data_IF_039765247400
#
_entry.id   IF_039765247400
#
_cell.length_a   1.000
_cell.length_b   1.000
_cell.length_c   1.000
_cell.angle_alpha   90.00
_cell.angle_beta   90.00
_cell.angle_gamma   90.00
#
_symmetry.space_group_name_H-M   'P 1'
#
loop_
_entity.id
_entity.type
_entity.pdbx_description
1 polymer ?
#
# COMPACT_ATOMS: atom_id res chain seq x y z
N UNK A 1 -60.78 1.37 1.16
CA UNK A 1 -59.53 1.99 1.71
C UNK A 1 -58.39 1.19 1.77
N UNK A 2 -57.47 1.25 0.33
CA UNK A 2 -56.41 0.35 0.50
C UNK A 2 -55.43 0.35 1.41
N UNK A 3 -54.76 -0.50 2.00
CA UNK A 3 -53.49 -0.09 2.98
C UNK A 3 -52.70 -1.47 2.03
N UNK A 4 -51.45 0.11 1.21
CA UNK A 4 -50.72 -0.48 0.34
C UNK A 4 -49.77 -0.96 0.98
N UNK A 5 -49.63 -1.99 1.92
CA UNK A 5 -48.10 -2.91 2.48
C UNK A 5 -46.95 -2.49 1.41
N UNK A 6 -45.94 -1.93 1.88
CA UNK A 6 -45.02 -1.83 0.89
C UNK A 6 -43.62 -2.85 1.48
N UNK A 7 -43.56 -3.61 0.94
CA UNK A 7 -42.60 -5.08 0.77
C UNK A 7 -41.27 -4.17 0.88
N UNK A 8 -40.49 -4.06 1.39
CA UNK A 8 -38.99 -4.08 2.03
C UNK A 8 -38.39 -5.00 1.43
N UNK A 9 -37.52 -4.57 0.10
CA UNK A 9 -37.09 -5.95 -0.51
C UNK A 9 -36.01 -6.81 0.46
N UNK A 10 -35.89 -7.77 0.43
CA UNK A 10 -34.55 -8.33 1.10
C UNK A 10 -33.23 -7.89 0.60
N UNK A 11 -32.34 -7.14 1.76
CA UNK A 11 -31.05 -6.63 0.84
C UNK A 11 -30.21 -7.65 0.82
N UNK A 12 -30.24 -8.03 -0.55
CA UNK A 12 -29.11 -8.95 -1.20
C UNK A 12 -27.54 -8.48 -0.60
N UNK A 13 -27.20 -10.23 0.01
CA UNK A 13 -26.04 -9.83 0.89
C UNK A 13 -25.21 -9.82 -0.11
N UNK A 14 -23.85 -8.83 0.09
CA UNK A 14 -22.79 -8.70 -0.25
C UNK A 14 -21.99 -10.07 -0.30
N UNK A 15 -21.39 -10.71 -1.53
CA UNK A 15 -20.88 -11.57 -1.51
C UNK A 15 -19.21 -11.58 -0.91
N UNK A 16 -18.79 -12.47 0.01
CA UNK A 16 -17.38 -12.46 0.49
C UNK A 16 -16.55 -11.93 0.01
N UNK A 17 -15.21 -11.97 0.10
CA UNK A 17 -13.87 -11.66 -0.49
C UNK A 17 -13.53 -13.18 -1.35
N UNK A 18 -13.02 -13.13 -2.39
CA UNK A 18 -12.03 -14.13 -3.14
C UNK A 18 -10.83 -13.95 -2.75
N UNK A 19 -10.13 -14.31 -2.19
CA UNK A 19 -8.75 -14.22 -1.98
C UNK A 19 -8.33 -15.08 -2.69
N UNK A 20 -7.19 -14.69 -3.97
CA UNK A 20 -6.64 -15.22 -4.79
C UNK A 20 -5.25 -14.92 -4.41
N UNK A 21 -3.93 -16.03 -3.99
CA UNK A 21 -2.94 -15.98 -4.28
C UNK A 21 -2.09 -16.36 -5.55
N UNK A 22 -1.81 -16.06 -5.93
CA UNK A 22 -1.31 -15.85 -7.43
C UNK A 22 0.26 -15.98 -7.23
N UNK A 23 0.95 -17.34 -6.87
CA UNK A 23 2.30 -17.56 -6.93
C UNK A 23 3.19 -17.45 -7.85
N UNK A 24 4.03 -16.87 -8.86
CA UNK A 24 4.42 -16.53 -9.59
C UNK A 24 5.79 -15.70 -9.23
N UNK A 25 6.91 -16.32 -9.93
CA UNK A 25 8.26 -15.90 -9.84
C UNK A 25 8.77 -15.45 -10.26
N UNK A 26 8.71 -14.13 -10.48
CA UNK A 26 8.85 -13.46 -12.20
C UNK A 26 8.23 -11.97 -11.49
N UNK A 27 8.63 -11.06 -12.75
CA UNK A 27 8.09 -9.90 -12.72
C UNK A 27 6.27 -9.49 -12.75
N UNK A 28 5.96 -9.22 -11.74
CA UNK A 28 4.20 -9.63 -12.00
C UNK A 28 3.67 -8.38 -12.50
N UNK A 29 4.13 -7.65 -13.11
CA UNK A 29 3.47 -6.71 -14.10
C UNK A 29 3.38 -6.95 -15.40
N UNK A 30 3.62 -8.34 -16.19
CA UNK A 30 2.82 -9.06 -17.29
C UNK A 30 1.43 -9.91 -16.56
N UNK A 31 1.71 -10.48 -15.04
CA UNK A 31 0.79 -10.84 -14.66
C UNK A 31 -0.71 -9.79 -14.47
N UNK A 32 -0.24 -8.80 -14.19
CA UNK A 32 -1.19 -7.45 -13.73
C UNK A 32 -1.68 -6.79 -15.57
N UNK A 33 -1.16 -6.54 -16.19
CA UNK A 33 -1.22 -6.16 -17.26
C UNK A 33 -2.43 -6.97 -18.13
N UNK A 34 -1.68 -8.07 -18.39
CA UNK A 34 -2.31 -9.29 -19.27
C UNK A 34 -3.32 -10.06 -18.53
N UNK A 35 -3.70 -10.46 -17.15
CA UNK A 35 -4.06 -11.32 -16.66
C UNK A 35 -4.98 -10.54 -15.89
N UNK A 36 -5.13 -9.89 -14.63
CA UNK A 36 -5.49 -9.50 -13.55
C UNK A 36 -6.43 -7.91 -14.10
N UNK A 37 -5.74 -6.79 -15.11
CA UNK A 37 -6.68 -5.97 -15.54
C UNK A 37 -7.96 -6.48 -16.72
N UNK A 38 -7.36 -6.81 -17.45
CA UNK A 38 -8.70 -7.73 -18.50
C UNK A 38 -9.46 -8.35 -17.76
N UNK A 39 -8.79 -9.25 -16.88
CA UNK A 39 -9.92 -10.05 -15.89
C UNK A 39 -11.20 -9.32 -15.32
N UNK A 40 -10.47 -8.05 -14.32
CA UNK A 40 -11.43 -6.95 -13.86
C UNK A 40 -12.12 -6.36 -14.65
N UNK A 41 -11.88 -6.69 -15.93
CA UNK A 41 -12.67 -5.05 -16.91
C UNK A 41 -14.00 -5.91 -16.98
N UNK A 42 -13.60 -7.50 -17.22
CA UNK A 42 -14.61 -8.54 -17.77
C UNK A 42 -15.69 -8.74 -16.56
N UNK A 43 -15.27 -8.99 -15.51
CA UNK A 43 -16.13 -9.13 -13.95
C UNK A 43 -17.12 -7.82 -13.83
N UNK A 44 -16.21 -6.38 -14.05
CA UNK A 44 -16.94 -5.58 -14.02
C UNK A 44 -18.03 -5.29 -15.05
N UNK A 45 -17.89 -5.36 -16.40
CA UNK A 45 -18.30 -5.07 -17.78
C UNK A 45 -19.53 -6.28 -17.52
N UNK A 46 -19.71 -7.35 -16.69
CA UNK A 46 -20.84 -7.95 -16.40
C UNK A 46 -21.31 -7.78 -15.63
N UNK A 47 -21.21 -6.68 -14.76
CA UNK A 47 -21.90 -6.64 -13.22
C UNK A 47 -21.64 -7.36 -11.79
N UNK A 48 -20.38 -8.32 -12.04
CA UNK A 48 -20.26 -9.14 -11.17
C UNK A 48 -19.36 -8.79 -9.66
N UNK A 49 -19.09 -7.83 -10.33
CA UNK A 49 -17.94 -7.10 -9.00
C UNK A 49 -18.59 -5.92 -8.75
N UNK A 50 -18.51 -5.72 -6.93
CA UNK A 50 -18.62 -4.45 -5.87
C UNK A 50 -17.61 -3.79 -5.87
N UNK A 51 -16.20 -4.97 -5.90
CA UNK A 51 -15.00 -3.93 -4.90
C UNK A 51 -13.36 -4.88 -5.56
N UNK A 52 -12.34 -4.30 -5.98
CA UNK A 52 -11.59 -5.37 -5.95
C UNK A 52 -10.16 -4.65 -5.34
N UNK A 53 -9.02 -5.28 -5.40
CA UNK A 53 -7.61 -4.72 -5.02
C UNK A 53 -6.69 -6.05 -5.64
N UNK A 54 -5.70 -5.50 -5.55
CA UNK A 54 -4.41 -6.38 -5.32
C UNK A 54 -3.41 -6.06 -4.35
N UNK A 55 -2.64 -6.78 -4.07
CA UNK A 55 -1.03 -6.50 -3.62
C UNK A 55 0.19 -7.07 -4.07
N UNK A 56 1.27 -6.92 -3.92
CA UNK A 56 2.60 -7.76 -4.46
C UNK A 56 3.08 -7.81 -3.27
N UNK A 57 3.62 -9.51 -2.56
CA UNK A 57 3.81 -9.81 -1.23
C UNK A 57 4.70 -11.04 -1.52
N UNK A 58 5.61 -11.25 -0.73
CA UNK A 58 6.91 -12.33 -0.91
C UNK A 58 6.57 -13.78 0.15
N UNK A 59 5.93 -13.60 1.19
CA UNK A 59 5.30 -14.66 2.37
C UNK A 59 5.28 -16.12 1.52
N UNK A 60 6.05 -17.04 1.94
CA UNK A 60 5.59 -18.30 1.32
C UNK A 60 6.29 -18.37 -0.54
N UNK A 61 7.02 -17.67 -0.71
CA UNK A 61 7.30 -17.36 -2.43
C UNK A 61 6.73 -15.75 -2.79
N UNK A 62 7.00 -15.77 -3.88
CA UNK A 62 6.86 -14.30 -4.68
C UNK A 62 5.38 -14.19 -5.46
N UNK A 63 4.55 -13.75 -4.80
CA UNK A 63 3.07 -13.94 -5.27
C UNK A 63 2.21 -12.43 -5.43
N UNK A 64 1.23 -12.48 -6.56
CA UNK A 64 0.08 -11.35 -6.12
C UNK A 64 -1.32 -11.71 -5.41
N UNK A 65 -1.42 -11.22 -4.83
CA UNK A 65 -2.92 -11.08 -3.80
C UNK A 65 -3.80 -10.48 -4.21
N UNK A 66 -4.86 -10.91 -4.90
CA UNK A 66 -6.16 -10.66 -5.60
C UNK A 66 -6.93 -10.70 -4.72
N UNK A 67 -7.67 -9.89 -4.47
CA UNK A 67 -8.92 -9.86 -3.86
C UNK A 67 -10.30 -9.26 -4.72
N UNK A 68 -11.01 -9.94 -4.73
CA UNK A 68 -11.77 -10.07 -5.84
C UNK A 68 -13.67 -9.96 -4.94
N UNK A 69 -14.33 -8.76 -4.79
CA UNK A 69 -16.14 -8.88 -3.91
C UNK A 69 -16.66 -9.22 -4.82
N UNK A 70 -17.64 -9.93 -5.12
CA UNK A 70 -18.55 -10.35 -5.84
C UNK A 70 -19.67 -9.34 -5.09
N UNK A 71 -20.66 -9.16 -6.29
CA UNK A 71 -22.10 -8.07 -6.09
C UNK A 71 -23.00 -8.83 -5.21
N UNK A 72 -22.92 -10.47 -5.39
CA UNK A 72 -24.05 -10.50 -3.89
C UNK A 72 -22.98 -12.09 -4.24
N UNK A 73 -23.63 -12.83 -2.97
CA UNK A 73 -23.20 -14.37 -2.64
C UNK A 73 -23.42 -15.12 -3.47
N UNK A 74 -24.59 -14.83 -4.64
CA UNK A 74 -24.88 -15.95 -5.63
C UNK A 74 -24.11 -15.81 -6.79
N UNK A 75 -23.33 -14.74 -6.89
CA UNK A 75 -22.27 -14.31 -7.89
C UNK A 75 -20.76 -14.46 -7.86
N UNK A 76 -20.64 -15.31 -6.48
CA UNK A 76 -19.39 -15.78 -5.94
C UNK A 76 -18.62 -17.16 -6.86
N UNK A 77 -19.51 -18.33 -6.88
CA UNK A 77 -18.92 -19.19 -7.92
C UNK A 77 -18.94 -18.82 -9.19
N UNK A 78 -19.56 -17.68 -10.04
CA UNK A 78 -19.28 -16.87 -10.99
C UNK A 78 -17.57 -16.53 -11.23
N UNK A 79 -17.86 -15.70 -10.34
CA UNK A 79 -16.42 -15.04 -10.24
C UNK A 79 -15.27 -15.39 -9.85
N UNK A 80 -15.28 -16.58 -9.14
CA UNK A 80 -13.88 -17.95 -9.02
C UNK A 80 -14.11 -18.58 -9.92
N UNK A 81 -15.14 -19.18 -11.39
CA UNK A 81 -15.01 -19.75 -12.32
C UNK A 81 -14.43 -18.88 -13.55
N UNK A 82 -14.45 -17.46 -13.35
CA UNK A 82 -13.76 -16.88 -14.28
C UNK A 82 -12.51 -16.57 -13.92
N UNK A 83 -11.94 -16.38 -12.72
CA UNK A 83 -11.08 -15.95 -11.98
C UNK A 83 -10.35 -17.01 -12.48
N UNK A 84 -10.40 -18.18 -12.28
CA UNK A 84 -9.88 -19.41 -12.25
C UNK A 84 -9.20 -19.24 -13.90
N UNK A 85 -10.37 -19.62 -14.15
CA UNK A 85 -9.76 -19.29 -15.86
C UNK A 85 -9.17 -18.85 -16.52
N UNK A 86 -9.45 -17.37 -16.54
CA UNK A 86 -8.00 -16.37 -16.77
C UNK A 86 -6.65 -16.48 -15.90
N UNK A 87 -6.89 -16.86 -14.63
CA UNK A 87 -5.45 -17.14 -14.07
C UNK A 87 -5.27 -18.42 -14.35
N UNK A 88 -5.35 -19.55 -14.77
CA UNK A 88 -4.88 -20.73 -15.24
C UNK A 88 -4.39 -20.49 -17.04
N UNK A 89 -5.31 -20.02 -17.34
CA UNK A 89 -4.70 -19.66 -19.04
C UNK A 89 -3.67 -18.62 -18.92
N UNK A 90 -3.50 -17.69 -18.19
CA UNK A 90 -2.23 -17.00 -18.19
C UNK A 90 -1.01 -17.15 -17.62
N UNK A 91 -1.34 -18.51 -16.96
CA UNK A 91 0.29 -19.19 -16.13
C UNK A 91 0.43 -20.39 -16.95
N UNK A 92 -0.44 -20.77 -17.76
CA UNK A 92 0.07 -21.97 -19.03
C UNK A 92 0.82 -21.01 -19.99
N UNK A 93 0.11 -20.02 -20.71
CA UNK A 93 0.52 -18.88 -21.71
C UNK A 93 1.79 -18.34 -21.64
N UNK A 94 2.38 -18.26 -19.91
CA UNK A 94 3.38 -17.33 -19.85
C UNK A 94 3.75 -17.65 -18.13
N UNK A 95 4.50 -19.24 -18.35
CA UNK A 95 5.26 -19.36 -17.09
C UNK A 95 6.10 -18.74 -16.78
N UNK A 96 6.73 -18.58 -15.39
CA UNK A 96 7.27 -17.79 -14.67
C UNK A 96 8.36 -19.48 -14.78
N UNK A 97 9.43 -19.23 -15.22
CA UNK A 97 10.42 -19.97 -15.19
C UNK A 97 11.57 -20.54 -14.61
N UNK A 98 11.61 -19.51 -13.37
CA UNK A 98 12.25 -19.66 -12.62
C UNK A 98 12.00 -20.14 -11.41
N UNK A 99 12.69 -21.26 -10.93
CA UNK A 99 12.34 -21.89 -8.96
C UNK A 99 13.12 -21.09 -8.47
N UNK A 100 12.33 -20.81 -7.60
CA UNK A 100 12.53 -20.47 -5.84
C UNK A 100 13.82 -20.50 -4.94
N UNK A 101 14.45 -21.94 -5.49
CA UNK A 101 14.60 -23.21 -4.59
C UNK A 101 16.17 -22.80 -4.10
N UNK A 102 16.67 -21.64 -4.54
CA UNK A 102 18.21 -21.36 -4.40
C UNK A 102 18.49 -21.19 -2.54
N UNK A 103 19.11 -22.01 -2.39
CA UNK A 103 19.54 -21.43 -0.55
C UNK A 103 19.73 -20.09 0.07
N UNK A 104 19.85 -19.59 -1.74
CA UNK A 104 20.11 -17.99 -1.48
C UNK A 104 19.03 -16.99 -1.12
N UNK A 105 18.16 -17.33 -1.57
CA UNK A 105 16.39 -16.75 -1.79
C UNK A 105 15.91 -17.38 0.02
N UNK A 106 16.24 -18.45 0.26
CA UNK A 106 15.88 -18.85 1.47
C UNK A 106 16.63 -18.22 2.32
N UNK A 107 17.88 -17.56 3.04
CA UNK A 107 18.01 -16.98 3.64
C UNK A 107 17.90 -15.35 4.01
N UNK A 108 17.31 -14.87 2.37
CA UNK A 108 16.55 -13.53 2.01
C UNK A 108 15.36 -13.55 2.68
N UNK A 109 14.68 -14.72 2.58
CA UNK A 109 13.25 -14.81 3.22
C UNK A 109 13.40 -14.53 4.74
N UNK A 110 14.30 -15.48 5.29
CA UNK A 110 14.59 -15.84 6.52
C UNK A 110 14.79 -14.20 7.35
N UNK A 111 15.81 -13.75 6.28
CA UNK A 111 15.67 -11.87 7.31
C UNK A 111 14.91 -11.47 7.07
N UNK A 112 13.97 -11.52 5.91
CA UNK A 112 12.58 -10.39 5.85
C UNK A 112 11.60 -10.99 6.63
N UNK A 113 11.66 -12.33 7.05
CA UNK A 113 10.49 -12.69 7.87
C UNK A 113 10.99 -12.31 9.48
N UNK A 114 12.67 -11.82 9.45
CA UNK A 114 12.91 -11.69 10.92
C UNK A 114 12.55 -10.13 11.31
N UNK A 115 12.61 -9.36 9.92
CA UNK A 115 12.37 -7.87 10.11
C UNK A 115 10.43 -7.76 10.27
N UNK A 116 9.37 -8.45 9.34
CA UNK A 116 8.39 -8.40 9.96
C UNK A 116 7.53 -9.25 11.02
N UNK A 117 8.00 -10.19 11.43
CA UNK A 117 7.31 -10.98 12.34
C UNK A 117 8.56 -11.58 13.53
N UNK A 118 7.70 -11.48 14.57
CA UNK A 118 8.34 -11.93 15.82
C UNK A 118 8.67 -13.76 15.73
N UNK A 119 10.01 -13.89 16.26
CA UNK A 119 10.68 -15.41 16.39
C UNK A 119 9.03 -16.26 17.04
N UNK A 120 8.16 -15.98 17.89
CA UNK A 120 6.99 -16.34 18.48
C UNK A 120 6.22 -16.62 17.20
N UNK A 121 5.68 -15.45 16.45
CA UNK A 121 4.79 -15.86 15.36
C UNK A 121 6.01 -16.85 14.58
N UNK A 122 7.06 -16.35 13.92
CA UNK A 122 7.27 -17.75 13.39
C UNK A 122 6.79 -18.99 14.01
N UNK A 123 7.07 -19.57 15.24
CA UNK A 123 7.05 -20.51 15.92
C UNK A 123 5.90 -21.33 15.78
N UNK A 124 4.99 -20.21 15.78
CA UNK A 124 3.28 -20.10 16.21
C UNK A 124 2.84 -20.80 14.73
N UNK A 125 3.18 -20.44 13.42
CA UNK A 125 3.22 -20.43 12.13
C UNK A 125 3.36 -21.59 11.71
N UNK A 126 4.84 -22.13 11.75
CA UNK A 126 5.72 -23.08 11.39
C UNK A 126 5.98 -23.81 12.05
N UNK A 127 6.02 -23.71 13.40
CA UNK A 127 6.71 -24.71 14.41
C UNK A 127 8.20 -24.45 14.21
N UNK A 128 8.84 -24.10 15.86
CA UNK A 128 10.21 -24.66 16.19
C UNK A 128 11.50 -24.88 14.98
N UNK A 129 11.07 -25.97 14.41
CA UNK A 129 11.70 -25.88 13.52
C UNK A 129 11.63 -25.72 11.69
N UNK A 130 10.08 -25.41 11.56
CA UNK A 130 9.70 -24.96 10.50
C UNK A 130 10.22 -24.29 10.09
N UNK A 131 11.09 -24.25 8.51
CA UNK A 131 11.38 -23.23 7.52
C UNK A 131 9.95 -22.86 7.05
N UNK A 132 10.05 -21.88 6.58
CA UNK A 132 9.16 -21.28 5.59
C UNK A 132 8.56 -22.10 4.24
N UNK A 133 7.29 -23.11 4.13
CA UNK A 133 7.18 -23.59 3.22
C UNK A 133 6.94 -22.40 1.70
N UNK A 134 7.77 -22.82 0.70
CA UNK A 134 7.48 -22.21 -0.27
C UNK A 134 6.20 -23.09 -0.87
N UNK A 135 5.29 -22.12 -1.75
CA UNK A 135 4.13 -22.43 -2.77
C UNK A 135 4.47 -22.87 -3.41
N UNK A 136 4.20 -23.84 -4.51
CA UNK A 136 4.65 -24.08 -6.25
C UNK A 136 4.04 -23.06 -6.76
N UNK A 137 5.68 -22.57 -7.80
CA UNK A 137 5.52 -21.71 -8.91
C UNK A 137 4.35 -21.53 -9.32
N UNK A 138 3.94 -21.01 -10.72
CA UNK A 138 2.94 -21.07 -11.36
C UNK A 138 1.81 -21.71 -10.88
N UNK A 139 1.00 -21.07 -9.60
CA UNK A 139 0.19 -21.69 -8.86
C UNK A 139 -1.27 -20.21 -8.04
N UNK A 140 -2.17 -21.24 -8.16
CA UNK A 140 -2.94 -20.25 -7.54
C UNK A 140 -3.51 -20.81 -6.05
N UNK A 141 -4.28 -20.34 -5.35
CA UNK A 141 -4.36 -20.68 -3.61
C UNK A 141 -5.47 -19.47 -3.49
N UNK A 142 -6.43 -20.49 -2.75
CA UNK A 142 -6.93 -19.70 -1.84
C UNK A 142 -6.83 -19.47 -0.41
N UNK A 143 -6.63 -18.53 0.11
CA UNK A 143 -5.83 -17.67 1.48
C UNK A 143 -7.17 -16.79 1.86
N UNK A 144 -7.55 -17.17 3.24
CA UNK A 144 -8.56 -16.26 3.72
C UNK A 144 -7.94 -14.59 3.92
N UNK A 145 -8.75 -13.82 3.86
CA UNK A 145 -8.86 -12.48 3.82
C UNK A 145 -8.96 -12.00 5.12
N UNK A 146 -8.29 -11.75 6.13
CA UNK A 146 -8.10 -11.13 7.31
C UNK A 146 -8.05 -9.56 7.17
N UNK A 147 -8.97 -8.60 7.73
CA UNK A 147 -8.92 -7.20 7.61
C UNK A 147 -8.36 -6.84 8.62
N UNK A 148 -6.74 -6.05 8.24
CA UNK A 148 -6.00 -5.44 9.23
C UNK A 148 -6.75 -4.29 9.72
N UNK A 149 -8.02 -4.58 11.05
CA UNK A 149 -8.20 -3.65 12.14
C UNK A 149 -7.59 -2.87 12.39
N UNK A 150 -6.53 -3.22 13.48
CA UNK A 150 -5.81 -1.94 13.90
C UNK A 150 -4.48 -1.34 12.96
N UNK A 151 -4.46 -1.87 12.05
CA UNK A 151 -3.71 -0.58 10.82
C UNK A 151 -4.46 0.04 10.32
N UNK A 152 -5.65 0.25 10.15
CA UNK A 152 -6.43 1.03 9.53
C UNK A 152 -7.39 1.63 9.99
N UNK A 153 -7.41 1.03 11.31
CA UNK A 153 -8.76 2.03 12.65
C UNK A 153 -10.43 1.75 12.73
N UNK A 154 -10.18 0.39 13.02
CA UNK A 154 -10.84 -0.36 12.34
C UNK A 154 -11.84 -0.88 12.05
N UNK A 155 -13.01 -1.16 11.54
CA UNK A 155 -14.14 -1.74 10.75
C UNK A 155 -13.90 -0.43 9.45
N UNK A 156 -14.71 0.88 9.79
CA UNK A 156 -14.40 2.24 9.03
C UNK A 156 -13.20 2.47 8.61
N UNK A 157 -12.08 2.50 9.16
CA UNK A 157 -11.06 2.51 8.90
C UNK A 157 -10.29 1.34 7.64
N UNK A 158 -10.88 0.17 7.96
CA UNK A 158 -11.04 -0.86 6.75
C UNK A 158 -11.96 -0.51 5.01
N UNK A 159 -12.73 0.19 5.51
CA UNK A 159 -13.82 0.45 4.54
C UNK A 159 -13.23 1.49 3.99
N UNK A 160 -12.24 2.44 4.15
CA UNK A 160 -11.29 3.45 3.55
C UNK A 160 -10.62 3.24 2.79
N UNK A 161 -9.59 2.04 3.50
CA UNK A 161 -8.57 1.42 2.86
C UNK A 161 -8.98 0.39 1.68
N UNK A 162 -9.78 0.21 1.91
CA UNK A 162 -10.49 -1.36 0.69
C UNK A 162 -10.90 -0.11 -0.63
N UNK A 163 -11.55 0.93 -0.30
CA UNK A 163 -11.93 1.78 -1.16
C UNK A 163 -10.64 2.80 -2.33
N UNK A 164 -9.62 2.96 -1.27
CA UNK A 164 -8.15 3.65 -1.52
C UNK A 164 -7.81 2.51 -2.39
N UNK A 165 -7.59 1.16 -2.13
CA UNK A 165 -6.29 0.04 -2.83
C UNK A 165 -7.62 -0.22 -3.90
N UNK A 166 -8.53 0.08 -4.08
CA UNK A 166 -9.37 -0.45 -5.38
C UNK A 166 -8.74 0.82 -6.20
N UNK A 167 -8.90 1.99 -6.20
CA UNK A 167 -8.63 3.22 -6.81
C UNK A 167 -6.97 3.20 -7.03
N UNK A 168 -6.20 2.94 -6.38
CA UNK A 168 -4.97 2.85 -6.57
C UNK A 168 -4.53 1.36 -7.63
N UNK A 169 -5.38 0.35 -7.01
CA UNK A 169 -4.96 -1.13 -7.97
C UNK A 169 -5.59 -0.73 -9.51
N UNK A 170 -6.60 -0.10 -9.62
CA UNK A 170 -6.84 0.83 -11.28
C UNK A 170 -5.67 2.08 -11.43
N UNK A 171 -5.36 2.67 -10.66
CA UNK A 171 -4.19 3.91 -11.11
C UNK A 171 -3.04 2.82 -11.61
N UNK A 172 -2.74 1.82 -10.74
CA UNK A 172 -1.31 1.15 -11.11
C UNK A 172 -1.74 0.26 -12.39
N UNK A 173 -2.70 -0.38 -12.76
CA UNK A 173 -2.96 -0.85 -14.16
C UNK A 173 -2.70 -0.43 -15.46
N UNK A 174 -3.49 0.67 -14.79
CA UNK A 174 -3.75 1.91 -16.21
C UNK A 174 -2.23 2.26 -16.60
N UNK A 175 -1.20 2.26 -15.42
CA UNK A 175 -0.14 3.11 -15.32
C UNK A 175 0.69 1.54 -16.26
N UNK A 176 0.91 0.45 -15.92
CA UNK A 176 1.55 -0.83 -16.61
C UNK A 176 1.64 -0.89 -18.25
N UNK A 177 -0.16 -0.33 -18.58
CA UNK A 177 -0.51 0.07 -19.61
C UNK A 177 0.18 0.86 -20.36
N UNK A 178 0.21 1.73 -20.05
CA UNK A 178 -0.02 3.40 -20.53
C UNK A 178 1.72 4.00 -20.47
N UNK A 179 2.79 3.28 -19.22
CA UNK A 179 3.68 3.98 -19.06
C UNK A 179 5.29 3.26 -18.94
N UNK A 180 6.49 3.19 -19.23
CA UNK A 180 7.24 2.63 -19.02
C UNK A 180 7.71 2.22 -17.50
N UNK A 181 6.98 1.07 -16.99
CA UNK A 181 7.05 0.96 -15.39
C UNK A 181 8.15 -0.11 -15.61
N UNK A 182 8.34 -0.62 -16.34
CA UNK A 182 9.29 -1.89 -16.54
C UNK A 182 11.01 -1.35 -16.75
N UNK A 183 10.87 0.26 -16.59
CA UNK A 183 11.86 0.90 -16.23
C UNK A 183 12.15 1.65 -14.98
N UNK A 184 13.21 1.03 -14.42
CA UNK A 184 13.47 1.30 -12.73
C UNK A 184 13.26 2.76 -12.34
N UNK A 185 13.70 3.79 -13.77
CA UNK A 185 13.61 5.26 -13.39
C UNK A 185 11.96 5.73 -13.45
N UNK A 186 11.62 4.85 -14.35
CA UNK A 186 10.29 5.71 -14.61
C UNK A 186 9.20 5.44 -13.53
N UNK A 187 9.29 4.20 -12.78
CA UNK A 187 8.91 3.56 -11.43
C UNK A 187 9.47 4.26 -10.60
N UNK A 188 10.07 4.82 -10.26
CA UNK A 188 10.64 5.69 -8.93
C UNK A 188 10.08 7.64 -9.29
N UNK A 189 10.67 7.64 -10.52
CA UNK A 189 9.90 8.99 -11.19
C UNK A 189 8.37 9.31 -10.90
N UNK A 190 7.21 8.36 -11.56
CA UNK A 190 6.04 7.62 -10.96
C UNK A 190 5.93 7.82 -9.24
N UNK A 191 6.39 7.33 -8.76
CA UNK A 191 6.27 6.77 -7.12
C UNK A 191 6.28 8.06 -6.56
N UNK A 192 7.44 8.99 -6.65
CA UNK A 192 7.44 10.55 -6.02
C UNK A 192 7.01 11.47 -6.25
N UNK A 193 6.04 11.17 -7.32
CA UNK A 193 4.71 12.16 -7.91
C UNK A 193 3.69 11.85 -7.31
N UNK A 194 3.42 9.91 -6.84
CA UNK A 194 2.21 9.89 -6.11
C UNK A 194 2.66 10.48 -4.80
N UNK A 195 3.44 9.81 -3.96
CA UNK A 195 3.86 10.40 -2.93
C UNK A 195 3.61 11.74 -2.49
N UNK A 196 4.40 12.85 -3.15
CA UNK A 196 4.16 14.18 -3.48
C UNK A 196 2.91 14.32 -2.95
N UNK A 197 1.94 13.94 -3.82
CA UNK A 197 0.54 14.61 -4.29
C UNK A 197 0.34 14.18 -2.97
N UNK A 198 -0.08 13.15 -2.50
CA UNK A 198 -0.25 12.07 -0.80
C UNK A 198 0.29 13.27 -0.23
N UNK A 199 1.27 13.58 0.46
CA UNK A 199 1.73 14.06 1.50
C UNK A 199 1.47 15.39 1.35
N UNK A 200 1.22 16.09 -0.28
CA UNK A 200 1.04 17.81 0.22
C UNK A 200 -0.88 17.24 0.19
N UNK A 201 -2.03 16.43 0.05
CA UNK A 201 -2.98 16.52 0.13
C UNK A 201 -3.29 16.22 1.52
N UNK A 202 -2.38 15.24 1.95
CA UNK A 202 -2.71 14.69 4.04
C UNK A 202 -2.39 15.80 4.59
N UNK A 203 -1.21 16.90 4.41
CA UNK A 203 -0.72 17.46 5.41
C UNK A 203 -1.02 19.30 4.69
N UNK A 204 -0.68 19.25 3.63
CA UNK A 204 -0.91 20.78 3.48
C UNK A 204 0.23 21.54 3.92
N UNK A 205 1.26 21.48 4.98
CA UNK A 205 2.28 22.54 5.16
C UNK A 205 3.69 21.63 4.79
N UNK A 206 4.50 22.45 4.54
CA UNK A 206 6.17 21.74 4.07
C UNK A 206 6.62 21.35 5.27
N UNK A 207 6.42 21.76 6.28
CA UNK A 207 7.41 21.65 7.63
C UNK A 207 6.81 19.98 7.96
N UNK A 208 5.49 20.10 8.06
CA UNK A 208 4.96 18.65 8.22
C UNK A 208 5.40 17.31 7.31
N UNK A 209 5.66 18.16 5.95
CA UNK A 209 5.86 17.12 5.24
C UNK A 209 7.09 16.23 5.27
N UNK A 210 8.33 17.27 5.41
CA UNK A 210 9.24 17.56 5.44
C UNK A 210 9.84 16.56 7.31
N UNK A 211 8.82 16.23 8.03
CA UNK A 211 8.32 15.71 9.22
C UNK A 211 8.27 14.33 9.15
N UNK A 212 7.11 14.52 8.26
CA UNK A 212 7.02 12.84 7.50
C UNK A 212 7.72 12.06 6.90
N UNK A 213 8.89 12.58 5.81
CA UNK A 213 9.78 12.39 4.90
C UNK A 213 10.51 12.08 5.74
N UNK A 214 11.28 12.81 6.88
CA UNK A 214 12.17 12.43 7.66
C UNK A 214 12.34 11.12 8.57
N UNK A 215 10.85 10.83 8.98
CA UNK A 215 10.50 9.75 9.64
C UNK A 215 10.28 8.69 8.63
N UNK A 216 9.80 8.75 7.86
CA UNK A 216 9.65 7.59 6.67
C UNK A 216 11.26 7.39 6.43
N UNK A 217 11.81 7.94 5.79
CA UNK A 217 13.53 7.71 5.31
C UNK A 217 13.86 6.69 6.64
N UNK A 218 14.05 7.26 7.94
CA UNK A 218 14.55 6.50 8.85
C UNK A 218 14.02 5.20 9.25
N UNK A 219 12.24 5.64 9.16
CA UNK A 219 11.75 4.04 9.16
C UNK A 219 12.24 2.94 8.73
N UNK A 220 12.00 3.03 6.98
CA UNK A 220 12.46 1.83 6.50
C UNK A 220 14.02 1.63 6.48
N UNK A 221 14.41 2.60 6.71
CA UNK A 221 16.37 2.86 6.75
C UNK A 221 16.95 2.04 7.64
N UNK A 222 16.30 2.04 9.23
CA UNK A 222 17.12 1.24 10.20
C UNK A 222 16.26 0.11 10.41
N UNK A 223 14.66 -0.07 9.72
CA UNK A 223 13.95 -1.30 9.97
C UNK A 223 14.82 -2.49 9.20
N UNK A 224 15.50 -1.87 7.78
CA UNK A 224 16.18 -2.57 6.68
C UNK A 224 17.49 -2.88 7.51
N UNK A 225 18.13 -2.47 8.44
CA UNK A 225 19.70 -2.01 8.84
C UNK A 225 20.91 -2.15 7.45
N UNK A 226 19.83 -1.02 6.57
CA UNK A 226 20.59 -1.15 5.05
C UNK A 226 21.62 -0.44 5.62
N UNK A 227 23.02 -0.81 5.55
CA UNK A 227 24.25 -0.01 5.47
C UNK A 227 24.47 1.53 6.09
N UNK A 228 24.69 2.07 6.84
CA UNK A 228 24.64 3.36 6.97
C UNK A 228 25.27 4.30 6.53
N UNK A 229 26.37 3.45 5.30
CA UNK A 229 27.77 4.34 5.15
C UNK A 229 27.80 4.66 3.70
N UNK A 230 27.51 3.76 2.47
CA UNK A 230 27.79 3.84 1.42
C UNK A 230 26.80 4.63 0.28
N UNK A 231 25.62 4.18 0.95
CA UNK A 231 23.95 4.50 0.76
C UNK A 231 24.16 5.87 0.45
N UNK A 232 24.06 7.00 1.86
CA UNK A 232 24.13 8.40 2.02
C UNK A 232 24.58 8.90 0.96
N UNK A 233 25.97 8.81 0.44
CA UNK A 233 26.83 9.15 -0.36
C UNK A 233 26.05 9.31 -1.30
N UNK A 234 25.51 7.84 -1.69
CA UNK A 234 25.08 7.50 -3.24
C UNK A 234 23.73 8.10 -3.35
N UNK A 235 23.35 8.48 -2.72
CA UNK A 235 21.65 9.20 -2.14
C UNK A 235 22.02 10.55 -2.35
N UNK A 236 23.07 11.25 -1.79
CA UNK A 236 23.42 12.70 -1.97
C UNK A 236 23.68 13.02 -3.47
N UNK A 237 24.43 11.98 -4.00
CA UNK A 237 25.44 12.35 -5.43
C UNK A 237 23.94 12.40 -6.49
N UNK A 238 23.04 11.40 -6.75
CA UNK A 238 22.01 11.47 -7.16
C UNK A 238 21.09 12.34 -6.93
N UNK A 239 20.57 12.75 -6.04
CA UNK A 239 19.96 14.08 -5.40
C UNK A 239 20.63 15.38 -6.20
N UNK A 240 21.87 15.56 -5.73
CA UNK A 240 22.19 16.95 -7.11
C UNK A 240 22.05 16.83 -8.33
N UNK A 241 21.89 15.17 -8.83
CA UNK A 241 21.63 15.21 -10.32
C UNK A 241 20.07 15.98 -10.49
N UNK A 242 19.22 15.66 -9.83
CA UNK A 242 17.97 15.64 -10.26
C UNK A 242 17.12 17.06 -9.30
N UNK A 243 17.92 17.52 -8.56
CA UNK A 243 17.42 18.18 -7.26
C UNK A 243 16.77 19.51 -7.97
N UNK A 244 17.17 20.21 -9.27
CA UNK A 244 16.58 21.19 -9.74
C UNK A 244 15.22 20.77 -9.96
N UNK A 245 15.02 19.67 -11.09
CA UNK A 245 13.22 19.32 -11.91
C UNK A 245 12.59 18.69 -10.65
N UNK A 246 13.30 18.09 -9.70
CA UNK A 246 12.47 17.49 -8.33
C UNK A 246 12.21 18.80 -7.49
N UNK A 247 12.91 19.62 -7.36
CA UNK A 247 12.48 21.53 -6.60
C UNK A 247 11.01 21.62 -7.51
N UNK A 248 11.57 22.38 -8.38
CA UNK A 248 10.70 22.67 -9.75
C UNK A 248 9.23 21.51 -9.57
N UNK A 249 9.34 20.37 -9.74
CA UNK A 249 8.09 19.78 -9.88
C UNK A 249 7.59 19.71 -8.55
N UNK A 250 7.90 19.42 -7.26
CA UNK A 250 7.52 19.94 -6.13
C UNK A 250 6.24 21.25 -5.87
N UNK A 251 7.40 22.24 -6.13
CA UNK A 251 6.29 23.28 -6.29
C UNK A 251 5.41 23.59 -7.08
N UNK A 252 5.15 23.13 -8.22
CA UNK A 252 4.10 22.85 -8.80
C UNK A 252 3.16 22.28 -8.24
N UNK A 253 2.99 20.97 -8.35
CA UNK A 253 2.26 20.22 -7.57
C UNK A 253 1.77 21.22 -5.55
N UNK A 254 2.88 21.21 -4.86
CA UNK A 254 2.30 22.24 -4.07
C UNK A 254 1.51 23.33 -3.86
N UNK A 255 1.99 24.15 -5.34
CA UNK A 255 1.05 25.35 -5.49
C UNK A 255 -0.49 24.69 -6.14
N UNK A 256 -0.30 23.61 -7.13
CA UNK A 256 -1.63 23.42 -7.43
C UNK A 256 -2.93 23.16 -6.43
N UNK A 257 -2.21 22.16 -5.24
CA UNK A 257 -2.99 21.73 -4.57
C UNK A 257 -3.73 22.59 -3.20
N UNK A 258 -2.39 23.81 -2.95
CA UNK A 258 -2.89 24.29 -1.68
C UNK A 258 -3.47 25.49 -2.54
N UNK A 259 -3.73 25.66 -3.67
CA UNK A 259 -4.43 26.83 -4.33
C UNK A 259 -5.57 25.69 -4.77
N UNK A 260 -6.03 25.03 -4.25
CA UNK A 260 -7.39 24.27 -4.89
C UNK A 260 -7.62 24.45 -6.53
N UNK A 261 -6.38 24.24 -7.15
CA UNK A 261 -6.27 24.12 -8.62
C UNK A 261 -5.66 23.01 -9.00
N UNK A 262 -6.05 21.41 -9.21
CA UNK A 262 -5.61 20.27 -9.34
C UNK A 262 -5.74 20.27 -10.89
N UNK A 263 -6.21 20.86 -11.31
CA UNK A 263 -7.07 21.49 -12.94
C UNK A 263 -5.41 21.74 -13.65
N UNK A 264 -4.41 22.50 -12.64
CA UNK A 264 -2.91 22.28 -13.28
C UNK A 264 -2.03 21.61 -13.17
N UNK A 265 -2.81 20.41 -12.52
CA UNK A 265 -1.92 19.12 -13.18
C UNK A 265 -2.50 18.34 -14.20
N UNK A 266 -1.49 17.25 -14.85
CA UNK A 266 -2.41 16.86 -15.99
C UNK A 266 -2.53 15.14 -15.95
N UNK A 267 -3.18 14.65 -16.42
CA UNK A 267 -3.38 12.66 -16.54
C UNK A 267 -3.27 12.35 -15.18
N UNK A 268 -2.61 11.69 -15.01
CA UNK A 268 -2.64 10.73 -13.56
C UNK A 268 -2.66 11.72 -12.29
N UNK A 269 -1.64 12.58 -12.51
CA UNK A 269 -1.62 13.39 -11.00
C UNK A 269 -2.73 14.42 -11.04
N UNK A 270 -3.62 14.78 -11.99
CA UNK A 270 -4.93 15.48 -11.35
C UNK A 270 -5.44 14.48 -10.82
N UNK A 271 -6.09 13.41 -11.54
CA UNK A 271 -6.76 12.29 -10.78
C UNK A 271 -6.19 11.91 -9.32
N UNK A 272 -4.60 11.66 -9.21
CA UNK A 272 -4.68 11.12 -8.59
C UNK A 272 -4.67 12.70 -6.80
N UNK A 273 -4.51 13.43 -7.09
CA UNK A 273 -4.40 14.67 -6.63
C UNK A 273 -6.41 15.17 -5.61
N UNK A 274 -7.14 14.70 -6.79
CA UNK A 274 -8.47 14.67 -6.56
C UNK A 274 -8.94 13.40 -5.92
N UNK A 275 -8.52 12.33 -5.94
CA UNK A 275 -8.96 11.13 -4.34
C UNK A 275 -7.83 11.49 -3.93
N UNK A 276 -7.15 12.00 -3.47
CA UNK A 276 -6.14 11.90 -2.55
C UNK A 276 -6.63 13.26 -1.38
N UNK A 277 -7.91 14.53 -2.10
CA UNK A 277 -8.23 15.39 -1.65
C UNK A 277 -9.47 14.70 -0.62
N UNK A 278 -10.25 13.86 -1.86
CA UNK A 278 -11.37 12.80 -1.30
C UNK A 278 -11.47 11.70 0.02
N UNK A 279 -10.31 11.36 -0.37
CA UNK A 279 -9.68 10.62 0.61
C UNK A 279 -9.60 11.19 2.55
N UNK A 280 -8.58 12.07 1.97
CA UNK A 280 -8.47 12.98 3.16
C UNK A 280 -9.98 13.77 4.00
N UNK A 281 -10.67 14.09 3.20
CA UNK A 281 -12.04 14.40 3.43
C UNK A 281 -12.88 13.26 4.76
N UNK A 282 -12.31 12.16 3.99
CA UNK A 282 -13.46 10.48 4.56
C UNK A 282 -12.68 10.54 5.72
N UNK A 283 -11.35 10.25 5.28
CA UNK A 283 -10.17 10.83 7.14
C UNK A 283 -10.54 11.26 8.33
N UNK A 284 -10.82 12.22 7.92
CA UNK A 284 -11.39 13.84 9.00
C UNK A 284 -12.59 13.57 9.14
N UNK A 285 -13.72 13.22 8.22
CA UNK A 285 -14.94 12.89 8.34
C UNK A 285 -15.23 11.99 9.68
N UNK A 286 -14.47 11.14 9.53
CA UNK A 286 -14.48 9.47 10.94
C UNK A 286 -13.71 9.72 11.60
N UNK A 287 -12.69 10.49 11.66
CA UNK A 287 -11.58 11.14 12.99
C UNK A 287 -12.51 12.20 13.44
N UNK A 288 -13.50 13.18 13.29
CA UNK A 288 -14.05 14.02 13.86
C UNK A 288 -15.29 13.42 14.58
N UNK A 289 -16.17 11.99 14.02
CA UNK A 289 -17.24 11.00 14.04
C UNK A 289 -16.38 10.33 15.53
N UNK A 290 -15.28 9.80 15.91
CA UNK A 290 -14.76 8.96 16.53
C UNK A 290 -15.01 7.65 16.14
N UNK A 291 -15.20 7.46 14.76
CA UNK A 291 -15.08 5.99 14.12
C UNK A 291 -13.48 5.13 13.58
N UNK A 292 -12.44 5.95 13.80
CA UNK A 292 -11.32 5.46 13.61
C UNK A 292 -10.51 4.63 14.97
N UNK A 293 -10.35 3.92 14.90
CA UNK A 293 -10.06 3.15 16.19
C UNK A 293 -8.69 2.33 16.43
N UNK A 294 -7.93 3.10 16.68
CA UNK A 294 -6.03 2.73 17.03
C UNK A 294 -5.74 1.71 18.21
N UNK A 295 -4.99 1.19 18.04
CA UNK A 295 -4.18 0.42 19.46
C UNK A 295 -3.66 1.14 19.84
N UNK A 296 -3.45 1.86 21.06
CA UNK A 296 -2.64 2.44 22.34
C UNK A 296 -1.66 1.68 23.02
N UNK A 297 -0.65 2.14 23.20
CA UNK A 297 0.85 1.74 23.83
C UNK A 297 0.68 2.45 25.17
N UNK A 298 1.17 2.07 26.32
CA UNK A 298 1.37 2.86 27.52
C UNK A 298 2.60 3.19 27.11
N UNK A 299 3.32 4.67 27.55
CA UNK A 299 4.37 5.29 27.09
C UNK A 299 4.62 5.64 26.07
N UNK A 300 3.56 6.15 25.36
CA UNK A 300 3.86 6.67 23.89
C UNK A 300 4.67 5.75 22.93
N UNK A 301 4.66 4.75 22.78
CA UNK A 301 4.44 3.51 21.57
C UNK A 301 2.94 3.39 20.80
N UNK A 302 3.44 3.56 19.69
CA UNK A 302 2.36 3.58 18.37
C UNK A 302 1.17 1.91 18.95
N UNK A 303 2.06 1.01 19.92
CA UNK A 303 2.14 -0.62 19.27
C UNK A 303 2.58 -1.12 20.67
N UNK A 304 1.71 -1.84 21.73
CA UNK A 304 2.05 -2.58 22.67
C UNK A 304 3.16 -3.60 22.10
N UNK A 305 4.42 -3.79 23.49
CA UNK A 305 4.89 -4.67 23.09
C UNK A 305 4.45 -6.53 22.84
N UNK A 306 5.04 -7.52 22.05
CA UNK A 306 3.92 -8.26 22.07
C UNK A 306 4.06 -8.79 23.66
N UNK A 307 2.41 -9.17 23.51
CA UNK A 307 1.84 -9.95 25.22
C UNK A 307 1.00 -8.96 26.26
N UNK A 308 1.81 -7.52 26.05
CA UNK A 308 1.02 -6.46 26.03
C UNK A 308 -0.57 -6.29 26.17
N UNK A 309 -1.37 -5.69 26.83
CA UNK A 309 -2.83 -5.86 26.83
C UNK A 309 -2.93 -4.41 26.04
N UNK A 310 -3.50 -4.62 24.97
CA UNK A 310 -4.19 -3.92 23.52
C UNK A 310 -4.91 -3.14 23.86
N UNK A 311 -4.76 -1.79 24.53
CA UNK A 311 -6.07 -0.82 24.68
C UNK A 311 -6.19 -0.33 23.05
N UNK A 312 -7.30 -0.21 22.73
CA UNK A 312 -7.95 0.42 21.60
C UNK A 312 -8.73 1.48 21.87
N UNK A 313 -8.33 2.63 21.44
CA UNK A 313 -9.20 3.69 21.48
C UNK A 313 -9.31 4.79 20.03
N UNK A 314 -10.18 5.71 20.31
CA UNK A 314 -11.19 6.47 18.88
C UNK A 314 -9.91 7.43 18.55
N UNK A 315 -9.16 7.89 17.98
CA UNK A 315 -8.82 8.93 17.54
C UNK A 315 -9.56 9.90 16.57
N UNK A 316 -9.68 11.29 17.53
CA UNK A 316 -10.87 12.45 17.44
C UNK A 316 -9.84 13.44 16.68
N UNK A 317 -8.62 13.24 16.65
CA UNK A 317 -8.05 14.30 16.22
C UNK A 317 -7.51 14.16 14.52
N UNK A 318 -8.36 14.97 13.86
CA UNK A 318 -8.04 14.42 12.72
C UNK A 318 -6.96 14.84 11.87
N UNK A 319 -5.47 15.58 12.50
CA UNK A 319 -4.26 16.00 11.81
C UNK A 319 -3.18 14.72 12.67
N UNK A 320 -3.81 14.00 13.67
CA UNK A 320 -3.55 12.78 14.18
C UNK A 320 -3.39 11.80 13.10
N UNK A 321 -4.84 11.17 12.94
CA UNK A 321 -5.24 10.58 11.95
C UNK A 321 -4.95 10.57 10.33
N UNK A 322 -5.00 11.59 10.05
CA UNK A 322 -4.17 11.70 8.99
C UNK A 322 -2.49 11.41 8.58
N UNK A 323 -2.02 11.71 9.63
CA UNK A 323 -0.21 11.44 9.83
C UNK A 323 -0.56 9.60 10.25
N UNK A 324 -1.49 9.20 10.83
CA UNK A 324 -1.19 7.56 11.11
C UNK A 324 -1.69 6.92 10.02
N UNK A 325 -2.48 7.19 9.41
CA UNK A 325 -3.23 6.46 7.60
C UNK A 325 -2.12 6.98 6.67
N UNK A 326 -1.78 8.15 6.67
CA UNK A 326 -0.70 8.34 5.30
C UNK A 326 0.31 7.48 5.24
N UNK A 327 1.05 6.70 6.20
CA UNK A 327 2.06 5.51 6.08
C UNK A 327 1.70 4.72 5.31
N UNK A 328 0.89 3.76 5.58
CA UNK A 328 -0.03 2.70 5.01
C UNK A 328 -0.81 2.75 3.55
N UNK A 329 -0.97 4.01 3.34
CA UNK A 329 -1.50 4.30 2.22
C UNK A 329 -0.67 4.16 1.47
N UNK A 330 0.86 5.32 1.54
CA UNK A 330 1.85 5.53 0.62
C UNK A 330 2.46 4.07 0.56
N UNK A 331 3.05 3.55 1.34
CA UNK A 331 3.40 2.89 0.80
C UNK A 331 2.55 0.89 0.46
N UNK A 332 1.54 0.98 1.07
CA UNK A 332 0.72 0.30 -0.10
C UNK A 332 0.22 0.82 -1.57
N UNK A 333 0.56 1.92 -1.92
CA UNK A 333 0.42 2.37 -3.16
C UNK A 333 1.87 1.92 -3.86
N UNK A 334 2.82 2.25 -3.38
CA UNK A 334 4.20 1.87 -3.58
C UNK A 334 4.60 0.62 -4.09
N UNK A 335 3.81 -0.45 -3.18
CA UNK A 335 4.42 -2.13 -3.05
C UNK A 335 3.55 -1.99 -4.81
N UNK A 336 2.15 -1.46 -4.92
CA UNK A 336 1.43 -2.14 -6.04
C UNK A 336 2.11 -1.67 -7.41
N UNK A 337 2.66 -0.70 -7.13
CA UNK A 337 3.61 -0.25 -8.41
C UNK A 337 5.32 -0.72 -8.78
N UNK A 338 5.43 -1.87 -7.49
CA UNK A 338 6.75 -2.48 -7.22
C UNK A 338 8.04 -1.59 -6.84
N UNK A 339 7.33 -0.33 -6.44
CA UNK A 339 8.85 -0.17 -5.73
C UNK A 339 8.53 -0.39 -4.09
N UNK A 340 10.29 -1.48 -4.09
CA UNK A 340 10.13 -1.82 -2.69
C UNK A 340 10.24 -0.66 -1.33
N UNK A 341 10.62 -1.21 -0.56
CA UNK A 341 10.94 -0.25 0.51
C UNK A 341 12.37 0.35 0.27
N UNK A 342 13.10 -0.14 0.15
CA UNK A 342 14.41 0.18 -0.12
C UNK A 342 14.13 1.60 -1.31
N UNK A 343 13.37 1.33 -1.93
CA UNK A 343 12.77 2.44 -3.16
C UNK A 343 12.35 3.49 -2.12
N UNK A 344 11.23 2.98 -1.63
CA UNK A 344 10.51 3.90 -0.63
C UNK A 344 11.62 5.51 0.47
N UNK A 345 12.63 4.15 0.88
CA UNK A 345 13.41 5.23 2.06
C UNK A 345 14.33 6.03 0.76
N UNK A 346 14.71 5.29 -0.23
CA UNK A 346 15.45 6.71 -1.23
C UNK A 346 14.49 7.42 -1.30
N UNK A 347 13.07 7.37 -2.15
CA UNK A 347 12.07 8.89 -2.55
C UNK A 347 12.00 9.70 -1.27
N UNK A 348 11.63 9.07 -0.07
CA UNK A 348 11.80 9.84 1.07
C UNK A 348 12.81 11.14 1.40
N UNK A 349 13.89 9.79 1.46
CA UNK A 349 15.29 11.03 1.49
C UNK A 349 15.16 12.28 0.31
N UNK A 350 15.12 11.72 -1.01
CA UNK A 350 14.69 12.69 -2.16
C UNK A 350 14.09 13.94 -1.80
N UNK A 351 12.75 13.44 -1.71
CA UNK A 351 11.43 14.51 -1.60
C UNK A 351 12.04 15.50 0.40
N UNK A 352 12.45 14.53 1.13
CA UNK A 352 12.97 15.23 1.95
C UNK A 352 14.21 16.37 1.74
N UNK A 353 15.06 16.37 0.99
CA UNK A 353 15.97 17.37 0.29
C UNK A 353 15.19 18.27 -0.30
N UNK A 354 14.20 17.85 -1.21
CA UNK A 354 13.80 19.17 -1.89
C UNK A 354 12.89 20.10 -1.04
N UNK A 355 12.58 19.78 -0.04
CA UNK A 355 12.19 20.45 0.54
C UNK A 355 12.86 21.54 1.83
N UNK A 356 14.27 20.84 2.33
CA UNK A 356 15.19 21.50 3.20
C UNK A 356 16.40 21.55 2.89
N UNK A 357 16.63 21.95 1.83
CA UNK A 357 17.99 22.15 0.80
C UNK A 357 19.00 22.82 1.34
N UNK A 358 18.71 23.74 2.10
CA UNK A 358 19.67 24.49 2.69
C UNK A 358 19.85 24.38 4.72
N UNK A 359 19.52 22.92 5.23
CA UNK A 359 19.95 23.38 6.42
C UNK A 359 20.72 21.55 6.96
N UNK A 360 21.94 21.81 6.86
CA UNK A 360 22.71 20.37 7.37
C UNK A 360 22.08 19.94 8.57
N UNK A 361 20.89 20.12 9.17
CA UNK A 361 20.25 19.53 10.63
C UNK A 361 19.22 18.46 9.25
N UNK A 362 18.60 18.47 8.02
CA UNK A 362 17.69 18.38 7.22
C UNK A 362 17.03 16.91 7.71
N UNK A 363 18.37 15.59 8.16
CA UNK A 363 18.15 14.18 8.10
C UNK A 363 17.72 14.19 10.00
N UNK A 364 17.38 14.61 10.89
CA UNK A 364 16.92 15.01 12.00
C UNK A 364 15.81 14.93 12.21
N UNK A 365 14.98 14.15 12.93
CA UNK A 365 13.56 14.27 13.24
C UNK A 365 13.13 15.30 14.44
N UNK A 366 12.20 16.58 14.22
CA UNK A 366 12.17 17.57 15.04
C UNK A 366 12.02 16.73 16.56
N UNK A 367 12.24 17.48 17.56
CA UNK A 367 12.11 17.23 19.10
C UNK A 367 10.91 16.70 19.56
N UNK A 368 10.29 17.44 18.91
CA UNK A 368 8.35 17.80 19.54
C UNK A 368 7.80 16.41 18.98
N UNK A 369 8.38 15.57 17.99
CA UNK A 369 7.63 14.73 17.12
C UNK A 369 7.79 13.16 17.68
N UNK A 370 6.30 12.47 17.98
CA UNK A 370 6.49 11.18 18.40
C UNK A 370 6.52 10.37 17.39
N UNK A 371 7.32 9.43 17.44
CA UNK A 371 7.87 8.38 16.58
C UNK A 371 7.04 7.26 15.67
N UNK A 372 7.40 7.45 14.65
CA UNK A 372 6.65 6.32 13.33
C UNK A 372 7.40 4.83 13.55
N UNK A 373 5.97 4.37 13.99
CA UNK A 373 7.23 2.42 14.61
C UNK A 373 6.07 1.80 13.75
N UNK A 374 6.58 0.22 13.60
CA UNK A 374 6.83 -0.23 12.27
C UNK A 374 5.47 -1.19 11.93
N UNK A 375 4.66 -0.57 11.40
CA UNK A 375 3.14 -1.83 11.16
C UNK A 375 3.05 -1.06 9.61
N UNK A 376 3.67 -0.54 8.90
CA UNK A 376 3.47 -0.54 6.83
C UNK A 376 3.41 -1.36 6.65
N UNK A 377 4.13 -2.75 7.15
CA UNK A 377 4.23 -4.40 6.37
C UNK A 377 3.54 -5.43 6.76
N UNK A 378 3.21 -5.36 8.28
CA UNK A 378 2.78 -6.58 9.44
C UNK A 378 1.18 -6.79 9.08
N UNK A 379 1.19 -8.17 8.18
CA UNK A 379 0.15 -8.50 7.68
C UNK A 379 -0.87 -8.33 6.63
#
# INVERSE_FOLDING_TARGET
MDATTTATEPAVAEGQWEAIHIFYASDPKPLLGECVAPLVEDLRGRGLLARYFFINYWLEGPHVRLRLKPITEEAAPEVRRIAEEAIDAFLARRPALYEVDSDFLTGFYDDMFRLEYSEEERVARYGTDGRMPLRPNNSRHYIEYEPEYDKYGGPHGVELAEWHFEHSSDLVLRLIDRANLHLRPSTLGIATQLMTIMSISFLADRDRIADFMVRYHHFWHDWFKLSTGERDTAYKENYEEVAVDLRRRFDEIFTAITEDRPDRLTGFSQSWAEHCARLRERVVDHAERGLLVFPVADGGRAWPAAGAEVRREPITDPAAALRILLTPYMHMTNNRLGANVVDESYLSYLLLRSLRDDDPTADEPSSDAPSMDATADRR
#
